data_IF_879368992036
#
_entry.id   IF_879368992036
#
_cell.length_a   1.000
_cell.length_b   1.000
_cell.length_c   1.000
_cell.angle_alpha   90.00
_cell.angle_beta   90.00
_cell.angle_gamma   90.00
#
_symmetry.space_group_name_H-M   'P 1'
#
loop_
_entity.id
_entity.type
_entity.pdbx_description
1 polymer ?
#
# COMPACT_ATOMS: atom_id res chain seq x y z
N UNK A 1 -3.21 18.14 -35.07
CA UNK A 1 -4.12 17.11 -34.74
C UNK A 1 -2.67 15.95 -33.83
N UNK A 2 -2.53 16.25 -32.31
CA UNK A 2 -1.49 15.14 -31.98
C UNK A 2 -2.39 14.13 -32.02
N UNK A 3 -1.27 13.12 -32.05
CA UNK A 3 -1.39 11.43 -32.23
C UNK A 3 -2.40 10.97 -30.91
N UNK A 4 -3.47 10.55 -31.15
CA UNK A 4 -3.82 9.98 -29.53
C UNK A 4 -3.29 9.08 -29.74
N UNK A 5 -2.42 8.70 -28.89
CA UNK A 5 -0.97 7.89 -27.88
C UNK A 5 -2.04 6.36 -27.81
N UNK A 6 -1.95 5.54 -28.59
CA UNK A 6 -3.04 3.94 -28.35
C UNK A 6 -2.70 3.80 -26.70
N UNK A 7 -3.59 3.75 -25.62
CA UNK A 7 -3.36 3.75 -24.69
C UNK A 7 -2.27 2.16 -24.45
N UNK A 8 -0.94 2.51 -23.71
CA UNK A 8 0.22 1.13 -23.85
C UNK A 8 -1.07 0.15 -23.11
N UNK A 9 -1.09 -1.27 -23.81
CA UNK A 9 -1.98 -1.76 -23.41
C UNK A 9 -1.04 -2.85 -22.52
N UNK A 10 -1.06 -3.16 -21.48
CA UNK A 10 -0.55 -3.21 -20.42
C UNK A 10 -1.41 -4.46 -20.05
N UNK A 11 -0.55 -5.66 -19.43
CA UNK A 11 -0.66 -7.21 -19.59
C UNK A 11 -0.69 -7.34 -17.72
N UNK A 12 -1.68 -8.28 -17.31
CA UNK A 12 -2.14 -8.52 -16.41
C UNK A 12 -0.61 -8.55 -15.09
N UNK A 13 0.25 -9.09 -16.08
CA UNK A 13 1.78 -9.39 -15.47
C UNK A 13 2.40 -8.06 -14.88
N UNK A 14 2.07 -7.01 -16.18
CA UNK A 14 2.37 -5.50 -15.35
C UNK A 14 1.72 -4.93 -14.23
N UNK A 15 0.72 -4.96 -14.82
CA UNK A 15 -0.10 -4.35 -13.28
C UNK A 15 -0.14 -5.24 -12.23
N UNK A 16 0.01 -6.95 -12.02
CA UNK A 16 1.00 -7.18 -11.03
C UNK A 16 2.37 -6.72 -10.63
N UNK A 17 2.94 -6.43 -11.28
CA UNK A 17 4.28 -6.11 -11.37
C UNK A 17 4.60 -4.52 -10.99
N UNK A 18 3.61 -4.06 -10.86
CA UNK A 18 3.08 -2.73 -10.17
C UNK A 18 2.78 -2.91 -8.93
N UNK A 19 1.77 -3.69 -8.73
CA UNK A 19 0.93 -3.62 -7.35
C UNK A 19 2.51 -3.93 -6.43
N UNK A 20 2.94 -5.13 -6.92
CA UNK A 20 4.28 -5.86 -5.86
C UNK A 20 5.39 -4.91 -5.87
N UNK A 21 5.59 -3.62 -6.51
CA UNK A 21 6.66 -3.05 -6.66
C UNK A 21 6.15 -2.03 -5.54
N UNK A 22 4.85 -1.73 -5.73
CA UNK A 22 3.88 -0.53 -4.00
C UNK A 22 4.22 -1.47 -3.22
N UNK A 23 3.78 -2.78 -2.63
CA UNK A 23 3.80 -3.86 -1.68
C UNK A 23 4.45 -3.38 -1.36
N UNK A 24 5.96 -3.85 -2.13
CA UNK A 24 7.39 -3.65 -1.08
C UNK A 24 8.02 -2.61 -0.59
N UNK A 25 7.07 -1.44 -1.30
CA UNK A 25 7.32 0.18 -0.55
C UNK A 25 6.58 0.15 0.96
N UNK A 26 5.10 -0.45 1.27
CA UNK A 26 4.76 -0.40 2.23
C UNK A 26 5.20 -1.26 2.94
N UNK A 27 5.68 -2.60 2.54
CA UNK A 27 6.13 -3.33 3.55
C UNK A 27 7.54 -2.56 4.34
N UNK A 28 8.08 -1.95 3.33
CA UNK A 28 9.63 -1.73 3.87
C UNK A 28 9.16 -0.22 5.23
N UNK A 29 7.82 0.46 4.82
CA UNK A 29 7.43 1.50 5.82
C UNK A 29 7.43 0.89 6.94
N UNK A 30 6.52 -0.43 7.10
CA UNK A 30 5.69 -0.80 7.80
C UNK A 30 6.64 -1.94 8.98
N UNK A 31 7.69 -1.94 8.29
CA UNK A 31 8.73 -3.38 9.03
C UNK A 31 10.34 -2.66 9.01
N UNK A 32 10.78 -2.56 8.02
CA UNK A 32 12.56 -2.11 8.03
C UNK A 32 12.63 -0.52 8.52
N UNK A 33 11.37 0.26 7.99
CA UNK A 33 11.57 1.88 8.24
C UNK A 33 10.61 2.01 9.28
N UNK A 34 10.06 1.18 10.02
CA UNK A 34 8.93 1.63 10.45
C UNK A 34 9.32 2.91 11.57
N UNK A 35 10.24 2.98 11.97
CA UNK A 35 10.42 4.14 13.14
C UNK A 35 10.82 5.56 12.32
N UNK A 36 11.15 5.19 11.03
CA UNK A 36 10.99 6.76 9.81
C UNK A 36 10.21 6.88 9.58
N UNK A 37 9.06 6.25 9.19
CA UNK A 37 7.43 5.89 8.91
C UNK A 37 6.90 6.92 9.99
N UNK A 38 7.28 6.38 11.41
CA UNK A 38 6.93 6.83 12.64
C UNK A 38 6.54 8.43 12.79
N UNK A 39 8.11 9.02 12.60
CA UNK A 39 8.38 9.98 12.98
C UNK A 39 7.95 11.21 11.68
N UNK A 40 7.98 10.93 10.76
CA UNK A 40 6.98 11.42 9.51
C UNK A 40 5.66 11.63 9.59
N UNK A 41 5.16 10.92 10.32
CA UNK A 41 3.45 10.69 10.55
C UNK A 41 2.66 11.51 11.72
N UNK A 42 3.44 12.89 11.63
CA UNK A 42 2.89 13.78 12.81
C UNK A 42 1.56 14.18 13.02
N UNK A 43 1.02 14.18 13.92
CA UNK A 43 -0.23 14.31 14.37
C UNK A 43 -0.53 15.77 14.20
N UNK A 44 0.32 16.94 14.52
CA UNK A 44 0.08 18.29 14.09
C UNK A 44 0.06 18.88 12.94
N UNK A 45 0.65 17.76 11.83
CA UNK A 45 0.52 17.99 10.50
C UNK A 45 -0.55 17.86 9.77
N UNK A 46 -1.29 18.38 8.58
CA UNK A 46 -2.34 18.02 8.48
C UNK A 46 -2.70 16.80 7.80
N UNK A 47 -3.50 16.14 7.32
CA UNK A 47 -4.06 14.92 6.77
C UNK A 47 -3.14 13.97 5.89
N UNK A 48 -2.06 13.01 6.36
CA UNK A 48 -1.28 12.45 6.10
C UNK A 48 -1.89 11.32 5.25
N UNK A 49 -1.04 10.99 4.08
CA UNK A 49 -1.37 9.45 3.50
C UNK A 49 -0.23 8.74 3.49
N UNK A 50 0.09 7.66 3.47
CA UNK A 50 0.97 6.46 3.18
C UNK A 50 1.33 6.01 1.60
N UNK A 51 1.86 6.34 0.85
CA UNK A 51 2.05 5.65 -0.61
C UNK A 51 3.09 4.64 -0.77
N UNK A 52 2.85 3.63 -1.18
CA UNK A 52 3.71 2.53 -1.89
C UNK A 52 3.73 3.44 -3.52
N UNK A 53 5.15 2.90 -3.93
CA UNK A 53 5.31 3.63 -5.47
C UNK A 53 6.06 2.10 -6.40
N UNK A 54 5.71 2.04 -7.39
CA UNK A 54 6.26 0.68 -8.12
C UNK A 54 7.85 0.90 -7.83
N UNK A 55 8.40 1.57 -8.11
CA UNK A 55 10.23 1.53 -7.56
C UNK A 55 10.18 0.67 -6.18
N UNK A 56 9.27 -0.15 -5.98
CA UNK A 56 9.68 -0.11 -4.41
C UNK A 56 10.14 0.37 -2.78
N UNK A 57 9.97 2.12 -3.47
CA UNK A 57 9.53 3.17 -2.21
C UNK A 57 8.62 3.27 -1.93
N UNK A 58 8.44 4.20 -0.74
CA UNK A 58 7.30 4.87 -0.18
C UNK A 58 7.76 6.11 -0.01
N UNK A 59 6.09 6.86 0.38
CA UNK A 59 6.42 8.27 0.57
C UNK A 59 5.40 8.37 1.58
N UNK A 60 5.28 9.93 2.51
CA UNK A 60 4.75 10.16 3.24
C UNK A 60 4.40 11.69 2.96
N UNK A 61 3.17 11.80 2.49
CA UNK A 61 2.69 13.09 2.04
C UNK A 61 1.55 13.55 1.90
N UNK A 62 0.22 14.65 1.23
CA UNK A 62 -0.57 15.30 1.33
C UNK A 62 -1.02 14.13 0.44
N UNK A 63 -2.95 14.27 0.42
CA UNK A 63 -3.59 13.40 -0.75
C UNK A 63 -3.31 14.83 -1.87
N UNK A 64 -3.08 14.38 -3.30
CA UNK A 64 -3.15 14.97 -4.19
C UNK A 64 -4.34 16.44 -4.60
N UNK A 65 -4.14 17.45 -5.02
CA UNK A 65 -5.14 18.36 -4.86
C UNK A 65 -5.90 18.22 -6.52
N UNK A 66 -5.71 17.59 -7.46
CA UNK A 66 -5.96 17.22 -8.55
C UNK A 66 -7.13 16.43 -8.53
N UNK A 67 -8.44 17.53 -9.10
CA UNK A 67 -9.74 16.94 -9.35
C UNK A 67 -10.11 16.75 -11.17
N UNK A 68 -10.58 15.21 -10.71
CA UNK A 68 -10.38 14.33 -10.62
C UNK A 68 -9.07 13.72 -10.42
N UNK A 69 -8.31 12.77 -9.43
CA UNK A 69 -7.21 12.74 -8.76
C UNK A 69 -7.00 10.94 -10.07
N UNK A 70 -5.66 10.93 -10.62
CA UNK A 70 -5.88 10.04 -11.56
C UNK A 70 -5.32 8.67 -10.85
N UNK A 71 -5.45 8.37 -9.53
CA UNK A 71 -5.04 6.90 -9.40
C UNK A 71 -6.17 7.08 -7.95
N UNK A 72 -6.48 6.10 -7.31
CA UNK A 72 -7.33 6.14 -6.39
C UNK A 72 -6.33 6.09 -4.95
N UNK A 73 -7.28 7.11 -4.02
CA UNK A 73 -6.56 7.81 -2.84
C UNK A 73 -6.14 6.49 -2.27
N UNK A 74 -4.74 7.03 -1.30
CA UNK A 74 -4.98 5.72 -0.05
C UNK A 74 -5.48 6.25 1.30
N UNK A 75 -6.01 5.76 2.49
CA UNK A 75 -6.63 6.26 3.63
C UNK A 75 -6.02 7.68 4.11
N UNK A 76 -6.92 8.52 4.14
CA UNK A 76 -6.22 10.50 5.23
C UNK A 76 -6.46 10.13 6.30
N UNK A 77 -5.44 10.88 6.72
CA UNK A 77 -5.14 10.89 7.84
C UNK A 77 -5.05 10.38 9.02
N UNK A 78 -3.85 9.57 8.63
CA UNK A 78 -3.38 8.06 9.15
C UNK A 78 -2.56 8.74 10.23
N UNK A 79 -1.94 10.01 10.56
CA UNK A 79 -1.31 10.45 11.74
C UNK A 79 -2.01 11.43 12.72
N UNK A 80 -3.56 10.66 12.28
CA UNK A 80 -4.00 11.70 13.89
C UNK A 80 -4.41 10.68 14.81
N UNK A 81 -4.05 9.22 14.38
CA UNK A 81 -4.36 7.65 15.10
C UNK A 81 -3.54 7.37 15.80
N UNK A 82 -1.91 7.97 15.15
CA UNK A 82 -0.82 7.34 16.03
C UNK A 82 -0.65 7.79 16.97
N UNK A 83 -0.83 8.74 18.30
CA UNK A 83 -0.42 8.79 19.72
C UNK A 83 -1.89 8.49 20.42
N UNK A 84 -3.11 8.11 19.65
CA UNK A 84 -4.01 7.71 20.29
C UNK A 84 -4.36 6.19 20.31
N UNK A 85 -3.23 5.65 20.32
CA UNK A 85 -3.40 3.74 20.04
C UNK A 85 -2.04 3.17 20.30
N UNK A 86 -2.24 2.16 20.98
CA UNK A 86 -0.38 1.54 20.85
C UNK A 86 0.23 1.70 19.61
N UNK A 87 1.45 1.66 19.19
CA UNK A 87 2.22 1.54 18.33
C UNK A 87 1.72 0.49 17.05
N UNK A 88 1.90 -0.28 17.60
CA UNK A 88 1.39 -2.06 16.72
C UNK A 88 -0.16 -1.94 16.19
N UNK A 89 -0.77 -1.54 16.97
CA UNK A 89 -2.15 -1.25 16.70
C UNK A 89 -2.69 -0.41 15.94
N UNK A 90 -1.90 0.96 15.63
CA UNK A 90 -1.70 1.58 14.63
C UNK A 90 -1.27 1.07 12.88
N UNK A 91 0.11 0.65 13.09
CA UNK A 91 0.66 -0.15 12.03
C UNK A 91 -0.21 -1.44 11.43
N UNK A 92 -1.22 -2.33 12.34
CA UNK A 92 -2.14 -2.76 11.93
C UNK A 92 -3.10 -2.05 11.07
N UNK A 93 -3.38 -0.79 11.66
CA UNK A 93 -4.52 -0.30 11.29
C UNK A 93 -4.10 0.30 9.42
N UNK A 94 -2.67 0.63 9.49
CA UNK A 94 -2.18 1.68 8.61
C UNK A 94 -2.49 0.22 7.60
N UNK A 95 -1.64 -0.57 7.81
CA UNK A 95 -1.66 -1.70 6.92
C UNK A 95 -2.94 -2.59 6.04
N UNK A 96 -4.19 -2.32 6.98
CA UNK A 96 -5.63 -2.71 6.14
C UNK A 96 -5.72 -1.89 5.03
N UNK A 97 -5.59 -0.48 5.49
CA UNK A 97 -6.17 0.31 4.69
C UNK A 97 -4.59 0.41 3.11
N UNK A 98 -3.75 0.27 3.86
CA UNK A 98 -2.82 -0.27 2.70
C UNK A 98 -3.18 -1.33 1.54
N UNK A 99 -3.34 -2.68 2.54
CA UNK A 99 -4.21 -3.62 1.55
C UNK A 99 -5.09 -2.94 0.47
N UNK A 100 -6.10 -2.79 1.28
CA UNK A 100 -7.17 -2.15 0.29
C UNK A 100 -7.02 -1.17 -0.75
N UNK A 101 -6.33 0.36 -0.38
CA UNK A 101 -5.48 0.88 -1.25
C UNK A 101 -4.93 -0.01 -2.36
N UNK A 102 -3.89 -0.97 -2.55
CA UNK A 102 -3.30 -1.55 -3.14
C UNK A 102 -4.40 -2.27 -4.49
N UNK A 103 -5.40 -2.86 -3.71
CA UNK A 103 -6.05 -3.50 -4.32
C UNK A 103 -6.83 -2.36 -5.43
N UNK A 104 -7.58 -1.50 -4.88
CA UNK A 104 -8.45 -0.38 -6.03
C UNK A 104 -7.43 0.11 -7.21
N UNK A 105 -6.01 0.24 -6.49
CA UNK A 105 -5.09 0.93 -7.87
C UNK A 105 -4.70 -0.29 -8.85
N UNK A 106 -4.71 -1.59 -8.14
CA UNK A 106 -4.50 -2.62 -9.04
C UNK A 106 -5.90 -2.75 -10.07
N UNK A 107 -6.86 -2.86 -9.75
CA UNK A 107 -8.20 -2.97 -10.23
C UNK A 107 -8.63 -1.68 -11.53
N UNK A 108 -8.17 -0.67 -10.41
CA UNK A 108 -8.37 0.94 -11.36
C UNK A 108 -7.31 0.64 -13.22
N UNK A 109 -5.83 0.54 -12.65
CA UNK A 109 -5.39 -0.20 -13.73
C UNK A 109 -6.19 -1.06 -15.01
N UNK A 110 -6.38 -2.26 -14.36
CA UNK A 110 -7.11 -3.63 -15.00
C UNK A 110 -8.30 -2.42 -15.56
N UNK A 111 -9.18 -2.26 -15.45
CA UNK A 111 -10.31 -1.17 -16.06
C UNK A 111 -9.32 -0.37 -16.44
N UNK A 112 -8.79 0.67 -16.79
CA UNK A 112 -8.07 1.62 -17.32
C UNK A 112 -7.17 0.95 -18.85
N UNK A 113 -6.89 -0.33 -18.49
CA UNK A 113 -6.19 -1.41 -19.79
C UNK A 113 -7.67 -2.05 -20.36
N UNK A 114 -8.79 -2.37 -19.81
CA UNK A 114 -9.53 -2.85 -20.41
C UNK A 114 -9.43 -4.59 -19.83
N UNK A 115 -9.03 -4.98 -18.80
CA UNK A 115 -9.46 -6.35 -18.44
C UNK A 115 -10.21 -6.39 -18.59
N UNK A 116 -11.18 -7.41 -18.76
CA UNK A 116 -12.40 -8.44 -18.57
C UNK A 116 -12.30 -9.63 -17.56
N UNK A 117 -13.08 -10.57 -17.63
CA UNK A 117 -13.41 -11.21 -16.32
C UNK A 117 -12.13 -11.79 -16.12
N UNK A 118 -11.51 -12.56 -17.21
CA UNK A 118 -10.04 -13.40 -17.10
C UNK A 118 -9.31 -12.99 -16.63
N UNK A 119 -9.30 -11.69 -17.17
CA UNK A 119 -7.69 -10.84 -16.65
C UNK A 119 -8.04 -10.63 -15.32
N UNK A 120 -9.38 -10.03 -14.74
CA UNK A 120 -9.44 -9.21 -13.52
C UNK A 120 -9.24 -11.05 -12.73
N UNK A 121 -10.01 -11.81 -12.97
CA UNK A 121 -9.62 -13.42 -12.12
C UNK A 121 -8.25 -13.57 -11.65
N UNK A 122 -7.65 -13.26 -13.08
CA UNK A 122 -6.09 -13.46 -12.95
C UNK A 122 -5.07 -12.99 -12.09
N UNK A 123 -5.41 -11.40 -12.14
CA UNK A 123 -4.87 -10.62 -11.49
C UNK A 123 -5.40 -10.77 -9.85
N UNK A 124 -6.53 -11.14 -9.63
CA UNK A 124 -6.54 -11.47 -8.16
C UNK A 124 -5.86 -12.83 -7.72
N UNK A 125 -6.03 -13.42 -8.18
CA UNK A 125 -5.11 -14.55 -8.01
C UNK A 125 -4.09 -14.75 -7.76
N UNK A 126 -3.35 -13.93 -8.72
CA UNK A 126 -1.77 -13.48 -8.39
C UNK A 126 -1.71 -12.77 -7.09
N UNK A 127 -2.35 -11.98 -6.68
CA UNK A 127 -2.69 -11.09 -5.43
C UNK A 127 -2.52 -11.69 -4.59
N UNK A 128 -3.32 -12.76 -4.33
CA UNK A 128 -4.26 -13.42 -3.29
C UNK A 128 -2.91 -14.44 -2.68
N UNK A 129 -1.97 -14.81 -3.83
CA UNK A 129 -0.90 -15.66 -3.87
C UNK A 129 -0.29 -15.03 -2.73
N UNK A 130 0.25 -13.91 -2.29
CA UNK A 130 0.80 -13.21 -1.49
C UNK A 130 0.19 -13.28 -0.28
N UNK A 131 0.70 -12.78 0.86
CA UNK A 131 0.26 -12.53 2.25
C UNK A 131 0.24 -11.31 2.27
N UNK A 132 -1.06 -10.62 2.94
CA UNK A 132 -1.50 -9.15 3.17
C UNK A 132 -0.78 -8.41 3.69
N UNK A 133 -0.31 -7.11 3.62
CA UNK A 133 0.60 -6.14 4.26
C UNK A 133 0.46 -6.18 6.01
N UNK A 134 -1.17 -6.72 6.71
CA UNK A 134 -1.35 -6.96 7.75
C UNK A 134 -0.92 -8.43 8.26
N UNK A 135 -1.12 -9.33 7.52
CA UNK A 135 -0.95 -10.72 8.13
C UNK A 135 0.71 -10.50 7.87
N UNK A 136 1.57 -10.27 7.52
CA UNK A 136 2.90 -9.73 7.51
C UNK A 136 3.28 -8.86 8.61
N UNK A 137 2.89 -8.17 9.06
CA UNK A 137 2.69 -6.94 10.22
C UNK A 137 2.39 -7.99 11.72
N UNK A 138 1.19 -8.57 11.42
CA UNK A 138 1.00 -9.69 12.58
C UNK A 138 2.59 -10.61 12.92
N UNK A 139 2.41 -11.43 11.98
CA UNK A 139 3.47 -12.41 11.82
C UNK A 139 4.66 -11.79 12.70
N UNK A 140 4.75 -10.91 11.47
CA UNK A 140 6.79 -9.78 12.47
C UNK A 140 6.67 -9.60 13.88
N UNK A 141 5.51 -9.30 14.45
CA UNK A 141 4.96 -9.16 15.54
C UNK A 141 5.29 -10.32 16.58
N UNK A 142 4.48 -11.50 16.18
CA UNK A 142 4.77 -12.81 16.76
C UNK A 142 6.06 -13.35 16.87
N UNK A 143 6.69 -12.94 15.75
CA UNK A 143 8.15 -13.50 15.53
C UNK A 143 9.34 -12.81 16.66
N UNK A 144 8.96 -11.83 17.19
CA UNK A 144 9.78 -10.92 17.77
C UNK A 144 9.44 -11.29 19.66
N UNK A 145 7.88 -11.60 19.32
CA UNK A 145 7.47 -11.72 20.81
C UNK A 145 8.20 -13.10 21.57
N UNK A 146 8.11 -13.92 20.35
CA UNK A 146 9.00 -15.84 20.60
C UNK A 146 10.00 -15.48 20.69
N UNK A 147 10.76 -14.63 20.32
CA UNK A 147 11.89 -14.46 20.12
C UNK A 147 12.61 -14.09 21.55
N UNK A 148 11.87 -13.13 22.53
CA UNK A 148 12.46 -12.67 23.89
C UNK A 148 11.27 -13.25 24.69
N UNK A 149 10.77 -13.92 24.48
CA UNK A 149 10.09 -15.02 25.38
C UNK A 149 11.40 -16.09 25.69
N UNK A 150 11.94 -16.36 24.53
CA UNK A 150 12.82 -17.71 24.09
C UNK A 150 14.42 -17.16 24.89
N UNK A 151 14.33 -15.91 25.36
CA UNK A 151 16.11 -16.03 25.66
C UNK A 151 15.98 -15.49 27.17
N UNK A 152 15.57 -16.96 27.83
CA UNK A 152 15.73 -16.97 29.05
C UNK A 152 16.78 -18.10 29.01
#
# INVERSE_FOLDING_TARGET
>A
MEGIQNPIARTVEEVFSDFRGRRAGLIKALSTDVQKFYHQCDPEKENLCLYGLPNETWEVNLPVEEVPPELPEPALGINFARDGMVEKDWISLVAVHSDSWLISVAFYFGARFGFGKNERKRLFQMINDLPTLFSKCLCLNYLFVVKCETNF
#
